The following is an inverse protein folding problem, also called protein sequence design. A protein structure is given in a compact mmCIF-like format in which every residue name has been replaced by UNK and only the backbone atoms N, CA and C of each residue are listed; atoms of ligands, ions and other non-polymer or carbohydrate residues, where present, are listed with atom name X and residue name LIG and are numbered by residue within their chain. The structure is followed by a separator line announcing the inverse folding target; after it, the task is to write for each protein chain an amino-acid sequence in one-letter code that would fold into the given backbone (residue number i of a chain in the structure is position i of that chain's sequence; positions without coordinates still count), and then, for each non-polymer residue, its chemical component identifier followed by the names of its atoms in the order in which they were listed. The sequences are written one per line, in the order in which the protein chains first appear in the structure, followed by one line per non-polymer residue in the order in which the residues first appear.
data_IF_677365799070
#
_entry.id   IF_677365799070
#
_cell.length_a   1.000
_cell.length_b   1.000
_cell.length_c   1.000
_cell.angle_alpha   90.00
_cell.angle_beta   90.00
_cell.angle_gamma   90.00
#
_symmetry.space_group_name_H-M   'P 1'
#
loop_
_entity.id
_entity.type
_entity.pdbx_description
1 polymer ?
#
# COMPACT_ATOMS: atom_id res chain seq x y z
N UNK A 1 -0.34 -15.72 61.09
CA UNK A 1 -0.75 -16.01 59.37
C UNK A 1 -0.90 -14.60 58.66
N UNK A 2 0.57 -14.57 57.71
CA UNK A 2 1.53 -13.20 57.41
C UNK A 2 1.23 -13.69 55.94
N UNK A 3 0.21 -12.18 55.41
CA UNK A 3 -0.30 -12.33 54.10
C UNK A 3 1.18 -11.37 53.29
N UNK A 4 1.70 -12.47 52.34
CA UNK A 4 2.39 -12.28 51.92
C UNK A 4 2.20 -12.51 50.06
N UNK A 5 1.91 -11.49 48.92
CA UNK A 5 1.94 -12.16 47.77
C UNK A 5 1.53 -11.11 46.69
N UNK A 6 1.02 -10.23 47.06
CA UNK A 6 0.34 -9.26 46.31
C UNK A 6 1.19 -8.88 45.08
N UNK A 7 1.57 -9.26 44.19
CA UNK A 7 2.58 -8.69 42.95
C UNK A 7 2.49 -7.37 42.53
N UNK A 8 2.82 -6.24 42.77
CA UNK A 8 2.86 -5.21 42.81
C UNK A 8 3.19 -5.15 41.43
N UNK A 9 2.18 -4.73 40.14
CA UNK A 9 2.74 -4.70 38.83
C UNK A 9 3.45 -3.03 38.41
N UNK A 10 2.69 -2.08 39.55
CA UNK A 10 3.35 -0.95 39.42
C UNK A 10 4.47 -0.44 39.36
N UNK A 11 5.61 -1.84 39.34
CA UNK A 11 7.10 -1.39 39.75
C UNK A 11 7.53 -1.31 38.02
N UNK A 12 7.13 -1.99 37.27
CA UNK A 12 7.59 -1.72 35.75
C UNK A 12 6.82 -0.52 34.98
N UNK A 13 6.54 0.53 35.99
CA UNK A 13 5.86 1.63 35.40
C UNK A 13 6.89 2.34 35.64
N UNK A 14 7.85 2.73 36.33
CA UNK A 14 8.57 3.64 36.75
C UNK A 14 10.10 3.70 36.24
N UNK A 15 10.32 3.18 34.81
CA UNK A 15 11.64 3.65 34.35
C UNK A 15 10.86 3.57 33.09
N UNK A 16 10.68 5.18 33.50
CA UNK A 16 10.95 5.85 31.81
C UNK A 16 12.20 6.87 32.43
N UNK A 17 13.21 5.81 32.04
CA UNK A 17 14.15 6.82 32.18
C UNK A 17 14.18 8.24 30.69
N UNK A 18 14.19 8.98 31.86
CA UNK A 18 13.94 10.46 30.74
C UNK A 18 15.08 10.07 29.47
N UNK A 19 14.50 9.97 28.18
CA UNK A 19 15.10 9.93 27.06
C UNK A 19 15.89 11.75 26.95
N UNK A 20 16.71 11.56 27.47
CA UNK A 20 17.46 13.32 26.65
C UNK A 20 17.67 13.42 25.67
N UNK A 21 17.35 14.59 24.96
CA UNK A 21 16.74 14.93 23.75
C UNK A 21 18.14 14.89 22.91
N UNK A 22 18.66 14.11 21.85
CA UNK A 22 19.58 14.04 21.65
C UNK A 22 19.81 15.45 20.51
N UNK A 23 21.09 15.95 20.60
CA UNK A 23 21.84 16.97 19.72
C UNK A 23 22.07 16.82 18.55
N UNK A 24 22.05 16.01 18.25
CA UNK A 24 22.31 15.68 16.91
C UNK A 24 21.26 15.64 15.32
N UNK A 25 21.80 16.39 14.84
CA UNK A 25 20.45 16.38 13.32
C UNK A 25 20.08 15.24 13.21
N UNK A 26 20.53 13.83 12.72
CA UNK A 26 20.64 12.86 12.05
C UNK A 26 19.61 12.16 12.80
N UNK A 27 20.45 11.86 14.21
CA UNK A 27 19.07 11.15 15.13
C UNK A 27 17.97 11.61 15.54
N UNK A 28 18.23 12.60 15.78
CA UNK A 28 16.32 13.76 15.59
C UNK A 28 15.79 13.47 14.65
N UNK A 29 16.10 13.51 13.40
CA UNK A 29 15.39 13.42 12.42
C UNK A 29 14.81 11.85 12.21
N UNK A 30 15.62 10.68 12.53
CA UNK A 30 15.20 9.44 12.43
C UNK A 30 14.24 9.30 13.61
N UNK A 31 14.52 9.85 14.67
CA UNK A 31 13.82 9.54 15.72
C UNK A 31 11.81 10.34 15.58
N UNK A 32 12.46 11.54 14.84
CA UNK A 32 10.90 12.26 14.60
C UNK A 32 10.37 11.55 13.46
N UNK A 33 11.00 10.68 12.90
CA UNK A 33 10.33 9.74 10.86
C UNK A 33 9.53 8.55 12.02
N UNK A 34 10.37 7.84 12.96
CA UNK A 34 10.15 6.65 13.54
C UNK A 34 8.63 7.05 14.52
N UNK A 35 8.66 8.41 15.12
CA UNK A 35 6.98 9.26 15.99
C UNK A 35 6.29 9.10 15.10
N UNK A 36 6.62 9.52 13.58
CA UNK A 36 5.30 9.59 12.65
C UNK A 36 5.06 8.48 11.95
N UNK A 37 5.79 7.28 12.02
CA UNK A 37 5.65 5.96 11.49
C UNK A 37 4.21 5.40 12.45
N UNK A 38 4.39 5.99 13.66
CA UNK A 38 4.27 5.06 14.96
C UNK A 38 2.71 5.99 14.79
N UNK A 39 2.76 7.13 15.04
CA UNK A 39 1.45 8.01 14.50
C UNK A 39 0.18 7.53 13.59
N UNK A 40 0.88 7.54 12.48
CA UNK A 40 -0.15 6.85 11.53
C UNK A 40 -0.81 5.45 11.54
N UNK A 41 0.62 4.24 11.72
CA UNK A 41 -0.03 3.19 11.98
C UNK A 41 -0.89 3.08 13.03
N UNK A 42 -0.61 3.92 14.41
CA UNK A 42 -1.99 3.81 15.64
C UNK A 42 -3.22 4.32 15.38
N UNK A 43 -3.30 4.80 13.97
CA UNK A 43 -4.97 5.66 13.38
C UNK A 43 -5.82 4.14 13.09
N UNK A 44 -4.95 3.68 12.69
CA UNK A 44 -5.14 2.21 11.37
C UNK A 44 -5.60 1.28 12.70
N UNK A 45 -4.46 0.91 13.33
CA UNK A 45 -4.71 -0.20 14.72
C UNK A 45 -5.87 0.30 15.31
N UNK A 46 -5.90 1.64 16.11
CA UNK A 46 -7.32 1.75 16.63
C UNK A 46 -8.27 1.74 15.59
N UNK A 47 -8.23 2.52 13.90
CA UNK A 47 -9.56 1.88 13.51
C UNK A 47 -10.02 0.54 13.19
N UNK A 48 -9.21 -0.71 12.85
CA UNK A 48 -9.32 -2.13 13.30
C UNK A 48 -10.13 -1.99 14.80
N UNK A 49 -9.33 -1.97 15.54
CA UNK A 49 -10.11 -2.10 17.03
C UNK A 49 -11.55 -1.67 17.14
N UNK A 50 -11.92 -0.15 16.90
CA UNK A 50 -13.10 0.33 16.99
C UNK A 50 -14.02 -0.02 15.68
N UNK A 51 -13.63 -1.09 14.71
CA UNK A 51 -14.36 -1.66 13.71
C UNK A 51 -15.11 -3.09 14.80
N UNK A 52 -14.03 -3.68 15.04
CA UNK A 52 -14.23 -4.68 15.61
C UNK A 52 -15.56 -4.78 16.48
N UNK A 53 -15.06 -4.11 17.56
CA UNK A 53 -15.79 -3.72 18.88
C UNK A 53 -17.08 -3.18 18.37
N UNK A 54 -17.51 -2.48 17.50
CA UNK A 54 -18.91 -1.70 16.44
C UNK A 54 -19.52 -3.07 16.26
N UNK A 55 -18.99 -3.99 15.46
CA UNK A 55 -19.70 -5.11 14.47
C UNK A 55 -20.12 -6.41 15.38
N UNK A 56 -19.22 -6.62 16.50
CA UNK A 56 -18.90 -7.80 17.12
C UNK A 56 -19.23 -8.20 18.37
N UNK A 57 -18.83 -7.08 19.59
CA UNK A 57 -19.18 -7.21 20.97
C UNK A 57 -20.35 -6.43 21.52
N UNK A 58 -20.30 -5.41 21.41
CA UNK A 58 -21.55 -4.12 21.79
C UNK A 58 -23.08 -4.03 21.48
N UNK A 59 -24.07 -4.37 22.31
CA UNK A 59 -25.47 -4.41 21.83
C UNK A 59 -25.54 -2.68 21.38
N UNK A 60 -26.75 -2.61 20.52
CA UNK A 60 -26.94 -1.78 19.67
C UNK A 60 -27.35 -0.54 20.61
N UNK A 61 -26.32 0.42 20.46
CA UNK A 61 -26.60 1.69 20.82
C UNK A 61 -25.47 1.84 22.05
N UNK A 62 -24.73 0.92 22.70
CA UNK A 62 -23.56 1.53 23.40
C UNK A 62 -22.55 1.36 23.43
N UNK A 63 -22.34 1.54 21.59
CA UNK A 63 -20.98 1.89 21.21
C UNK A 63 -20.75 3.13 21.01
N UNK A 64 -21.49 4.08 21.75
CA UNK A 64 -20.82 5.66 21.99
C UNK A 64 -20.32 5.65 23.24
N UNK A 65 -21.48 5.10 24.11
CA UNK A 65 -21.02 5.21 25.54
C UNK A 65 -19.58 5.04 25.89
N UNK A 66 -19.18 3.67 24.99
CA UNK A 66 -17.68 2.59 25.22
C UNK A 66 -16.59 3.35 24.88
N UNK A 67 -16.66 4.24 23.61
CA UNK A 67 -15.89 4.83 23.19
C UNK A 67 -15.53 6.70 23.98
N UNK A 68 -16.30 7.24 24.42
CA UNK A 68 -16.78 8.00 25.56
C UNK A 68 -15.56 7.54 26.25
N UNK A 69 -15.78 6.76 27.30
CA UNK A 69 -14.74 6.06 28.28
C UNK A 69 -13.77 6.31 27.83
N UNK A 70 -13.25 5.78 26.71
CA UNK A 70 -11.79 6.04 26.22
C UNK A 70 -11.27 7.54 25.30
N UNK A 71 -12.10 8.20 26.25
CA UNK A 71 -11.99 9.52 25.76
C UNK A 71 -11.63 10.22 24.32
N UNK A 72 -12.37 9.27 23.67
CA UNK A 72 -12.44 9.86 21.77
C UNK A 72 -13.65 10.37 21.44
N UNK A 73 -13.64 11.49 20.55
CA UNK A 73 -14.61 11.72 20.16
C UNK A 73 -15.46 11.08 18.36
N UNK A 74 -16.42 11.15 18.69
CA UNK A 74 -17.17 11.04 17.65
C UNK A 74 -16.42 10.49 16.07
N UNK A 75 -16.25 11.91 15.83
CA UNK A 75 -15.66 12.41 14.83
C UNK A 75 -14.52 11.82 14.36
N UNK A 76 -13.56 11.47 15.25
CA UNK A 76 -12.54 10.87 15.27
C UNK A 76 -12.56 9.06 15.23
N UNK A 77 -13.03 8.46 15.84
CA UNK A 77 -13.79 7.16 15.97
C UNK A 77 -14.36 6.68 14.43
N UNK A 78 -15.40 7.87 14.34
CA UNK A 78 -15.86 8.03 12.54
C UNK A 78 -15.13 7.93 11.73
N UNK A 79 -13.90 8.16 11.57
CA UNK A 79 -12.48 8.45 10.67
C UNK A 79 -11.33 7.52 10.79
N UNK A 80 -11.53 6.97 12.18
CA UNK A 80 -10.44 5.83 12.17
C UNK A 80 -10.79 4.54 11.43
N UNK A 81 -12.60 4.37 11.63
CA UNK A 81 -13.02 3.28 11.12
C UNK A 81 -13.19 3.05 9.90
N UNK A 82 -13.09 4.52 9.23
CA UNK A 82 -13.18 4.81 7.69
C UNK A 82 -11.88 4.52 7.18
N UNK A 83 -11.10 5.00 7.97
CA UNK A 83 -9.81 4.69 7.33
C UNK A 83 -9.60 3.44 7.02
N UNK A 84 -9.48 2.59 8.39
CA UNK A 84 -9.30 0.88 8.95
C UNK A 84 -10.27 -0.13 7.36
N UNK A 85 -11.01 0.67 6.77
CA UNK A 85 -12.36 0.01 5.83
C UNK A 85 -11.42 0.08 4.69
N UNK A 86 -11.51 1.30 3.82
CA UNK A 86 -11.13 1.54 2.57
C UNK A 86 -9.67 1.71 2.73
N UNK A 87 -8.90 1.75 3.51
CA UNK A 87 -7.25 1.74 2.99
C UNK A 87 -6.76 0.43 4.17
N UNK A 88 -5.86 0.03 2.88
CA UNK A 88 -4.99 -1.24 3.49
C UNK A 88 -3.77 -0.34 3.60
N UNK A 89 -3.18 -0.25 4.62
CA UNK A 89 -2.25 -0.09 5.53
C UNK A 89 -0.71 -0.43 4.59
N UNK A 90 -0.57 -1.49 4.04
CA UNK A 90 0.00 -2.49 2.79
C UNK A 90 0.45 -1.79 1.73
N UNK A 91 -1.16 -1.44 1.30
CA UNK A 91 -0.42 -0.48 0.20
C UNK A 91 -0.28 0.80 -0.12
N UNK A 92 -0.30 1.34 1.31
CA UNK A 92 0.43 2.82 1.45
C UNK A 92 1.08 2.76 2.21
N UNK A 93 3.00 2.84 1.64
CA UNK A 93 4.18 2.58 2.46
C UNK A 93 4.65 3.94 3.14
N UNK A 94 4.14 5.20 2.33
CA UNK A 94 3.51 6.66 3.28
C UNK A 94 2.92 6.79 3.91
N UNK A 95 1.58 5.87 4.45
CA UNK A 95 0.93 6.25 5.20
C UNK A 95 1.23 6.19 6.31
N UNK A 96 2.23 5.61 7.23
CA UNK A 96 2.37 5.80 8.52
C UNK A 96 3.05 7.30 8.96
N UNK A 97 3.00 8.32 7.90
CA UNK A 97 3.10 9.64 8.31
C UNK A 97 2.42 10.75 7.95
N UNK A 98 0.94 9.88 7.80
CA UNK A 98 0.24 10.93 7.14
C UNK A 98 -1.09 11.16 8.82
N UNK A 99 -1.45 12.10 8.49
CA UNK A 99 -2.37 12.78 9.86
C UNK A 99 -4.04 11.82 9.55
N UNK A 100 -4.45 11.78 9.98
CA UNK A 100 -6.02 11.24 10.25
C UNK A 100 -7.12 12.01 9.28
N UNK A 101 -6.86 13.56 9.08
CA UNK A 101 -7.87 14.17 8.20
C UNK A 101 -7.22 13.77 6.58
N UNK A 102 -5.73 13.86 6.17
CA UNK A 102 -5.64 13.31 5.22
C UNK A 102 -5.83 11.96 4.89
N UNK A 103 -5.67 11.05 5.68
CA UNK A 103 -6.23 9.77 5.59
C UNK A 103 -7.36 9.84 5.19
N UNK A 104 -8.06 10.76 5.92
CA UNK A 104 -9.43 10.24 5.76
C UNK A 104 -9.80 10.90 4.39
N UNK A 105 -9.27 12.20 4.05
CA UNK A 105 -9.64 12.66 2.83
C UNK A 105 -9.47 11.22 1.87
N UNK A 106 -8.66 11.05 1.36
CA UNK A 106 -7.92 9.87 0.44
C UNK A 106 -9.01 8.60 0.63
N UNK A 107 -8.89 8.15 1.91
CA UNK A 107 -10.08 6.97 2.36
C UNK A 107 -11.83 7.05 2.06
N UNK A 108 -12.12 8.54 1.42
CA UNK A 108 -13.49 8.52 0.90
C UNK A 108 -12.81 9.10 -0.26
N UNK A 109 -11.98 8.78 -1.23
CA UNK A 109 -12.13 8.98 -2.68
C UNK A 109 -12.11 7.84 -3.40
N UNK A 110 -12.98 7.53 -4.32
CA UNK A 110 -12.85 6.45 -5.21
C UNK A 110 -11.41 5.36 -5.36
N UNK A 111 -11.49 3.94 -4.80
CA UNK A 111 -10.46 3.16 -4.59
C UNK A 111 -9.35 3.71 -5.81
N UNK A 112 -9.62 3.29 -7.33
CA UNK A 112 -9.37 4.20 -8.08
C UNK A 112 -8.53 4.85 -8.32
N UNK A 113 -8.80 6.07 -7.24
CA UNK A 113 -7.93 7.66 -7.61
C UNK A 113 -7.22 7.84 -6.50
N UNK A 114 -7.03 6.27 -5.36
CA UNK A 114 -6.30 6.85 -4.08
C UNK A 114 -4.91 6.74 -4.04
N UNK A 115 -4.21 6.27 -5.01
CA UNK A 115 -3.15 5.61 -5.33
C UNK A 115 -2.59 6.38 -7.23
N UNK A 116 -3.64 7.14 -7.33
CA UNK A 116 -3.33 7.48 -9.17
C UNK A 116 -2.99 9.19 -9.19
N UNK A 117 -1.63 9.57 -9.53
CA UNK A 117 -1.59 11.12 -9.63
C UNK A 117 -2.65 11.79 -10.39
N UNK A 118 -2.65 13.41 -9.88
CA UNK A 118 -3.77 13.75 -9.57
C UNK A 118 -3.42 15.43 -10.20
N UNK A 119 -3.89 15.74 -11.45
CA UNK A 119 -3.66 16.90 -11.71
C UNK A 119 -4.12 18.45 -10.99
N UNK A 120 -3.40 19.24 -10.87
CA UNK A 120 -3.97 20.77 -9.66
C UNK A 120 -4.16 21.31 -10.73
N UNK A 121 -4.90 22.55 -9.70
CA UNK A 121 -5.08 23.64 -10.14
C UNK A 121 -4.00 24.60 -10.15
N UNK A 122 -2.95 24.53 -9.37
CA UNK A 122 -1.72 24.88 -9.16
C UNK A 122 -0.36 24.47 -10.45
N UNK A 123 -1.06 23.49 -11.61
CA UNK A 123 -0.23 22.89 -12.76
C UNK A 123 0.35 21.53 -12.15
N UNK A 124 0.49 21.60 -10.61
CA UNK A 124 1.79 20.45 -10.28
C UNK A 124 0.55 19.11 -10.59
N UNK A 125 1.22 18.00 -10.71
CA UNK A 125 1.16 16.40 -10.45
C UNK A 125 1.61 15.84 -9.10
N UNK A 126 0.38 15.71 -8.26
CA UNK A 126 0.97 15.22 -7.03
C UNK A 126 -0.01 13.39 -6.79
N UNK A 127 0.40 12.77 -5.95
CA UNK A 127 -0.23 11.81 -5.63
C UNK A 127 -1.18 12.43 -4.09
N UNK A 128 -1.75 11.47 -4.15
CA UNK A 128 -3.12 11.82 -3.22
C UNK A 128 -2.38 12.12 -1.20
N UNK A 129 -0.96 10.87 -1.29
CA UNK A 129 -0.62 11.06 -0.24
C UNK A 129 0.32 12.37 0.11
N UNK A 130 0.84 13.34 -1.25
CA UNK A 130 1.55 14.03 -1.00
C UNK A 130 0.71 15.57 -1.36
N UNK A 131 -0.73 15.33 -1.30
CA UNK A 131 -1.29 15.92 -1.33
C UNK A 131 -2.14 16.78 0.13
N UNK A 132 -1.82 18.34 0.18
CA UNK A 132 -2.99 19.03 1.30
C UNK A 132 -4.28 18.54 1.50
N UNK A 133 -4.82 18.15 2.40
CA UNK A 133 -6.40 18.54 2.82
C UNK A 133 -7.27 19.46 1.82
N UNK A 134 -6.36 20.58 1.74
CA UNK A 134 -7.37 21.33 0.48
C UNK A 134 -7.32 20.96 -0.90
N UNK A 135 -6.03 20.57 -1.24
CA UNK A 135 -5.82 19.89 -2.66
C UNK A 135 -7.09 18.58 -2.60
N UNK A 136 -6.70 17.53 -1.54
CA UNK A 136 -7.91 16.50 -1.58
C UNK A 136 -9.06 16.52 -1.90
N UNK A 137 -9.58 17.45 -1.34
CA UNK A 137 -10.85 18.10 -1.03
C UNK A 137 -11.11 18.89 -2.38
N UNK A 138 -10.77 19.23 -3.26
CA UNK A 138 -10.62 19.99 -4.66
C UNK A 138 -10.47 18.72 -5.40
N UNK A 139 -9.88 18.00 -5.21
CA UNK A 139 -9.35 16.92 -6.45
C UNK A 139 -10.76 16.10 -6.27
N UNK A 140 -11.45 15.42 -4.77
CA UNK A 140 -12.62 14.87 -4.73
C UNK A 140 -14.17 15.71 -5.56
N UNK A 141 -14.07 16.92 -5.41
CA UNK A 141 -14.83 18.02 -6.08
C UNK A 141 -14.97 17.74 -7.26
N UNK A 142 -13.78 17.81 -8.19
CA UNK A 142 -13.94 18.06 -9.63
C UNK A 142 -13.89 16.21 -9.97
N UNK A 143 -13.58 15.33 -9.22
CA UNK A 143 -14.14 13.62 -9.32
C UNK A 143 -15.18 13.35 -9.20
N UNK A 144 -16.09 14.45 -8.38
CA UNK A 144 -17.61 14.03 -8.11
C UNK A 144 -18.44 14.94 -9.44
N UNK A 145 -17.98 16.02 -9.94
CA UNK A 145 -18.80 16.74 -10.78
C UNK A 145 -18.31 15.83 -11.94
N UNK A 146 -16.98 15.06 -12.52
CA UNK A 146 -17.04 14.85 -13.68
C UNK A 146 -17.77 13.24 -13.57
N UNK A 147 -17.75 13.08 -13.25
CA UNK A 147 -18.96 11.25 -12.38
C UNK A 147 -20.07 11.96 -12.38
N UNK A 148 -20.72 12.86 -12.20
CA UNK A 148 -22.07 13.39 -12.17
C UNK A 148 -22.53 13.90 -14.02
N UNK A 149 -21.24 14.33 -14.42
CA UNK A 149 -21.53 14.53 -15.99
C UNK A 149 -21.68 13.53 -16.97
N UNK A 150 -20.22 12.25 -16.47
CA UNK A 150 -20.82 10.99 -17.17
C UNK A 150 -21.73 10.60 -17.43
N UNK A 151 -22.10 10.26 -16.22
CA UNK A 151 -23.59 9.42 -15.74
C UNK A 151 -24.71 10.16 -16.90
N UNK A 152 -24.77 11.86 -16.70
CA UNK A 152 -25.98 12.73 -17.62
C UNK A 152 -25.89 12.19 -18.80
N UNK A 153 -24.48 12.44 -19.16
CA UNK A 153 -24.95 11.80 -20.55
C UNK A 153 -25.07 10.39 -21.34
N UNK A 154 -24.52 9.32 -20.04
CA UNK A 154 -24.88 8.33 -20.57
C UNK A 154 -26.63 7.79 -20.28
N UNK A 155 -27.16 8.76 -19.52
CA UNK A 155 -28.54 8.65 -19.39
C UNK A 155 -28.83 9.68 -20.60
N UNK A 156 -28.80 10.43 -21.11
CA UNK A 156 -28.47 10.91 -22.32
C UNK A 156 -28.76 10.01 -23.82
N UNK A 157 -27.49 9.51 -23.65
CA UNK A 157 -27.70 8.39 -24.87
C UNK A 157 -28.50 6.75 -25.01
N UNK A 158 -28.45 6.51 -23.58
CA UNK A 158 -29.79 5.91 -23.15
C UNK A 158 -31.22 6.33 -23.54
N UNK A 159 -31.66 7.36 -23.59
CA UNK A 159 -32.78 8.06 -23.86
C UNK A 159 -32.66 8.29 -25.46
N UNK A 160 -31.30 9.02 -26.32
CA UNK A 160 -31.63 9.09 -27.51
C UNK A 160 -31.61 7.37 -28.46
N UNK A 161 -31.29 6.48 -27.60
CA UNK A 161 -31.02 5.32 -28.29
C UNK A 161 -32.71 4.49 -27.94
N UNK A 162 -33.54 5.04 -27.54
CA UNK A 162 -34.51 4.67 -27.31
C UNK A 162 -35.21 5.56 -27.93
N UNK A 163 -35.68 6.58 -28.13
CA UNK A 163 -36.04 7.49 -29.21
C UNK A 163 -35.85 6.93 -30.66
N UNK A 164 -34.58 6.56 -30.93
CA UNK A 164 -34.38 5.88 -32.02
C UNK A 164 -34.49 4.86 -32.76
N UNK A 165 -34.93 3.73 -31.72
CA UNK A 165 -35.69 2.55 -31.84
C UNK A 165 -37.26 2.55 -31.69
N UNK A 166 -37.58 3.52 -31.39
CA UNK A 166 -39.51 4.10 -31.21
C UNK A 166 -39.54 4.70 -32.88
N UNK A 167 -38.35 5.57 -33.47
CA UNK A 167 -38.57 5.74 -34.70
C UNK A 167 -38.73 4.97 -35.98
N UNK A 168 -37.49 4.31 -35.45
CA UNK A 168 -37.53 2.84 -36.08
C UNK A 168 -38.45 1.93 -36.47
N UNK A 169 -38.92 1.63 -35.24
CA UNK A 169 -40.17 0.40 -35.27
C UNK A 169 -41.64 1.35 -35.71
N UNK A 170 -41.57 3.03 -36.17
CA UNK A 170 -42.68 3.73 -36.83
C UNK A 170 -43.03 3.86 -37.80
N UNK A 171 -41.27 3.75 -38.29
CA UNK A 171 -41.25 3.76 -39.65
C UNK A 171 -41.43 1.95 -39.94
N UNK A 172 -40.81 1.00 -39.75
CA UNK A 172 -41.33 -0.32 -40.24
C UNK A 172 -42.70 -0.69 -40.18
N UNK A 173 -43.62 0.20 -38.81
CA UNK A 173 -44.92 0.24 -38.86
C UNK A 173 -45.60 0.82 -40.01
N UNK A 174 -44.99 1.62 -40.53
CA UNK A 174 -45.60 2.71 -42.08
C UNK A 174 -45.40 2.01 -43.08
N UNK A 175 -44.60 1.06 -43.27
CA UNK A 175 -44.24 0.19 -44.29
C UNK A 175 -44.99 -1.25 -44.40
N UNK A 176 -46.09 -1.14 -43.45
CA UNK A 176 -46.85 -2.31 -43.32
C UNK A 176 -47.98 -1.88 -43.51
N UNK A 177 -48.43 -1.62 -45.33
CA UNK A 177 -49.94 -1.75 -45.76
C UNK A 177 -50.48 0.02 -45.96
N UNK A 178 -50.75 0.08 -46.81
CA UNK A 178 -52.40 0.59 -47.45
C UNK A 178 -53.10 -0.07 -48.13
N UNK A 179 -54.02 -0.64 -48.16
CA UNK A 179 -55.21 -0.43 -49.39
C UNK A 179 -56.08 0.67 -48.79
N UNK A 180 -55.79 1.65 -49.67
CA UNK A 180 -56.75 2.24 -49.96
C UNK A 180 -57.14 2.48 -51.75
N UNK A 181 -57.80 2.47 -52.19
CA UNK A 181 -58.31 3.18 -53.21
C UNK A 181 -58.67 3.75 -53.86
N UNK A 182 -57.64 4.68 -54.86
CA UNK A 182 -57.41 6.38 -54.99
C UNK A 182 -57.04 5.93 -56.65
N UNK A 183 -57.59 6.65 -57.96
CA UNK A 183 -57.59 6.22 -58.90
C UNK A 183 -55.96 6.53 -59.35
N UNK A 184 -55.44 5.50 -59.92
CA UNK A 184 -53.69 6.01 -60.05
C UNK A 184 -53.81 6.61 -61.30
N UNK A 185 -53.00 7.64 -61.29
CA UNK A 185 -52.09 8.46 -62.78
C UNK A 185 -50.92 8.12 -62.01
N UNK A 186 -50.16 6.82 -62.94
CA UNK A 186 -48.81 6.44 -62.49
C UNK A 186 -47.46 7.84 -62.49
N UNK A 187 -47.48 9.06 -61.71
CA UNK A 187 -46.65 9.46 -62.60
C UNK A 187 -45.07 8.90 -63.01
N UNK A 188 -44.44 9.73 -63.51
CA UNK A 188 -43.67 8.86 -65.30
C UNK A 188 -42.57 8.78 -64.33
N UNK A 189 -42.20 8.95 -63.08
CA UNK A 189 -40.83 8.90 -62.44
C UNK A 189 -40.71 7.90 -61.15
N UNK A 190 -42.16 7.02 -60.87
CA UNK A 190 -42.62 6.37 -60.06
C UNK A 190 -41.93 4.88 -59.72
N UNK A 191 -41.38 4.31 -60.87
CA UNK A 191 -40.55 3.25 -60.98
C UNK A 191 -38.93 3.27 -60.53
N UNK A 192 -38.61 4.56 -61.19
CA UNK A 192 -36.93 5.25 -60.96
C UNK A 192 -36.79 5.52 -59.49
N UNK A 193 -38.20 6.28 -58.94
CA UNK A 193 -38.09 6.50 -57.55
C UNK A 193 -38.05 5.05 -56.87
N UNK A 194 -38.66 4.43 -56.78
CA UNK A 194 -38.18 2.78 -56.19
C UNK A 194 -37.24 2.35 -56.44
N UNK A 195 -36.47 2.29 -57.70
CA UNK A 195 -35.04 1.55 -57.76
C UNK A 195 -34.46 2.11 -56.99
N UNK A 196 -34.36 4.10 -57.02
CA UNK A 196 -33.68 4.43 -56.23
C UNK A 196 -33.72 4.17 -54.70
N UNK A 197 -34.75 3.95 -54.16
CA UNK A 197 -35.03 3.40 -53.18
C UNK A 197 -34.25 2.19 -52.12
N UNK A 198 -34.59 1.34 -53.37
CA UNK A 198 -33.64 -0.33 -53.15
C UNK A 198 -32.42 0.30 -53.35
N UNK A 199 -32.00 0.94 -53.92
CA UNK A 199 -30.33 1.20 -53.58
C UNK A 199 -29.96 1.93 -52.71
N UNK A 200 -30.98 2.55 -52.28
CA UNK A 200 -30.34 3.60 -51.01
C UNK A 200 -30.21 2.35 -49.48
N UNK A 201 -31.57 1.44 -49.90
CA UNK A 201 -31.61 0.52 -48.31
C UNK A 201 -30.82 -0.61 -48.42
N UNK A 202 -30.26 -1.44 -49.80
CA UNK A 202 -28.69 -1.96 -49.84
C UNK A 202 -27.44 -1.06 -49.20
N UNK A 203 -27.40 0.67 -49.77
CA UNK A 203 -26.10 1.04 -49.71
C UNK A 203 -26.62 0.88 -47.75
N UNK A 204 -27.38 1.36 -47.33
CA UNK A 204 -27.52 1.42 -45.34
C UNK A 204 -27.21 0.11 -44.94
N UNK A 205 -27.38 -0.84 -45.95
CA UNK A 205 -27.52 -2.56 -45.35
C UNK A 205 -25.43 -2.48 -45.38
N UNK A 206 -24.74 -2.57 -46.26
CA UNK A 206 -23.16 -2.45 -46.52
C UNK A 206 -22.81 -1.03 -46.02
N UNK A 207 -23.32 -0.13 -45.24
CA UNK A 207 -23.28 0.79 -44.63
C UNK A 207 -22.79 0.02 -43.25
N UNK A 208 -23.65 -0.18 -42.68
CA UNK A 208 -23.97 -1.14 -41.34
C UNK A 208 -23.24 -2.11 -41.14
N UNK A 209 -22.74 -2.53 -42.37
CA UNK A 209 -22.19 -4.19 -42.00
C UNK A 209 -20.38 -3.48 -42.45
N UNK A 210 -20.06 -2.44 -42.63
CA UNK A 210 -18.44 -1.54 -42.78
C UNK A 210 -18.45 -1.19 -40.99
N UNK A 211 -19.72 -0.99 -40.05
CA UNK A 211 -19.46 -0.17 -39.09
C UNK A 211 -19.30 -0.91 -38.10
N UNK A 212 -20.35 -2.18 -38.32
CA UNK A 212 -20.20 -3.73 -37.24
C UNK A 212 -18.70 -4.07 -37.54
N UNK A 213 -18.13 -4.44 -38.47
CA UNK A 213 -16.78 -4.92 -38.88
C UNK A 213 -15.62 -3.92 -38.10
N UNK A 214 -15.90 -2.49 -38.29
CA UNK A 214 -14.91 -1.59 -37.69
C UNK A 214 -15.02 -1.82 -36.09
N UNK A 215 -15.69 -1.69 -35.55
CA UNK A 215 -16.48 -2.00 -34.01
C UNK A 215 -15.60 -3.47 -33.49
N UNK A 216 -15.65 -4.35 -34.29
CA UNK A 216 -15.17 -5.42 -34.07
C UNK A 216 -13.50 -5.55 -34.01
N UNK A 217 -12.95 -4.97 -35.14
CA UNK A 217 -11.93 -5.01 -35.04
C UNK A 217 -11.24 -3.75 -34.00
N UNK A 218 -12.02 -2.43 -33.64
CA UNK A 218 -11.45 -1.61 -32.93
C UNK A 218 -11.32 -2.65 -31.39
N UNK A 219 -12.55 -3.26 -31.60
CA UNK A 219 -12.51 -4.23 -29.99
C UNK A 219 -11.41 -5.21 -29.84
N UNK A 220 -11.08 -6.16 -30.47
CA UNK A 220 -9.95 -6.92 -31.04
C UNK A 220 -8.85 -6.35 -30.38
N UNK A 221 -8.50 -4.82 -30.95
CA UNK A 221 -7.30 -4.02 -30.45
C UNK A 221 -7.12 -3.49 -28.96
N UNK A 222 -8.28 -3.03 -28.79
CA UNK A 222 -8.67 -3.01 -27.46
C UNK A 222 -8.01 -3.93 -26.36
N UNK A 223 -8.49 -5.32 -26.64
CA UNK A 223 -8.42 -6.55 -26.05
C UNK A 223 -7.20 -6.53 -25.59
N UNK A 224 -6.63 -6.36 -27.17
CA UNK A 224 -4.70 -7.10 -27.19
C UNK A 224 -4.04 -5.71 -26.71
N UNK A 225 -4.10 -4.22 -26.54
CA UNK A 225 -3.76 -3.66 -25.73
C UNK A 225 -4.00 -3.95 -24.06
N UNK A 226 -4.99 -4.11 -23.96
CA UNK A 226 -5.44 -4.61 -22.33
C UNK A 226 -4.25 -5.45 -21.69
N UNK A 227 -4.35 -6.79 -22.99
CA UNK A 227 -3.68 -8.12 -22.39
C UNK A 227 -2.26 -7.72 -22.27
N UNK A 228 -1.84 -6.54 -23.31
CA UNK A 228 -0.44 -6.25 -23.15
C UNK A 228 0.22 -5.19 -22.06
N UNK A 229 -1.05 -4.53 -21.92
CA UNK A 229 -0.82 -3.59 -20.02
C UNK A 229 -0.68 -4.27 -19.43
N UNK A 230 -1.73 -5.51 -18.92
CA UNK A 230 -1.64 -6.52 -17.85
C UNK A 230 -0.15 -7.21 -18.05
N UNK A 231 0.05 -7.41 -19.16
CA UNK A 231 2.11 -8.48 -19.09
C UNK A 231 2.91 -7.60 -18.21
N UNK A 232 2.32 -5.53 -18.74
CA UNK A 232 3.42 -4.87 -18.12
C UNK A 232 3.80 -4.73 -17.04
N UNK A 233 2.58 -4.96 -16.09
CA UNK A 233 1.59 -4.36 -14.99
C UNK A 233 2.26 -5.82 -14.01
N UNK A 234 2.06 -7.02 -14.56
CA UNK A 234 3.06 -7.96 -14.15
C UNK A 234 4.32 -8.13 -14.47
N UNK A 235 4.99 -7.85 -15.55
CA UNK A 235 6.17 -7.64 -15.03
C UNK A 235 6.77 -6.99 -14.11
N UNK A 236 5.88 -5.35 -13.71
CA UNK A 236 7.16 -4.30 -12.90
C UNK A 236 6.49 -5.51 -11.93
N UNK A 237 5.48 -5.82 -11.51
CA UNK A 237 5.52 -6.29 -10.22
C UNK A 237 6.52 -7.33 -9.67
N UNK A 238 7.02 -8.65 -10.95
CA UNK A 238 7.77 -9.61 -10.82
C UNK A 238 9.29 -8.63 -10.68
N UNK A 239 9.44 -7.47 -11.08
CA UNK A 239 10.57 -6.72 -11.26
C UNK A 239 10.93 -5.89 -9.54
N UNK A 240 9.99 -5.69 -8.98
CA UNK A 240 9.60 -5.12 -7.31
C UNK A 240 10.45 -6.27 -6.67
N UNK A 241 9.72 -7.71 -6.80
CA UNK A 241 9.46 -8.89 -6.36
C UNK A 241 11.18 -8.81 -6.05
N UNK A 242 11.81 -9.30 -7.32
CA UNK A 242 12.97 -9.70 -7.08
C UNK A 242 13.96 -8.54 -6.81
N UNK A 243 13.62 -7.05 -6.70
CA UNK A 243 14.76 -6.31 -5.77
C UNK A 243 14.60 -6.55 -4.84
N UNK A 244 13.26 -6.99 -3.84
CA UNK A 244 13.38 -7.38 -2.81
C UNK A 244 13.69 -8.07 -2.15
N UNK A 245 13.84 -9.49 -3.01
CA UNK A 245 14.62 -10.89 -2.85
C UNK A 245 16.07 -10.66 -3.22
N UNK A 246 16.77 -9.82 -3.68
CA UNK A 246 17.90 -9.35 -4.15
C UNK A 246 18.45 -8.43 -2.36
N UNK A 247 17.85 -7.50 -2.27
CA UNK A 247 18.08 -6.88 -1.07
C UNK A 247 18.32 -7.83 0.29
N UNK A 248 17.16 -8.72 0.41
CA UNK A 248 16.74 -10.16 1.34
C UNK A 248 18.15 -11.12 1.22
N UNK A 249 18.60 -11.16 -0.18
CA UNK A 249 19.85 -11.93 -0.35
C UNK A 249 20.77 -11.64 0.31
N UNK A 250 20.97 -10.66 0.18
CA UNK A 250 22.47 -9.21 0.33
C UNK A 250 22.40 -9.14 2.00
N UNK A 251 21.25 -9.02 2.90
CA UNK A 251 21.10 -9.03 4.16
C UNK A 251 21.66 -10.46 4.95
N UNK A 252 20.67 -11.57 3.99
CA UNK A 252 21.24 -12.86 4.79
C UNK A 252 22.50 -13.39 4.33
N UNK A 253 23.77 -12.69 3.05
CA UNK A 253 24.90 -13.13 3.03
C UNK A 253 26.04 -12.36 3.96
N UNK A 254 25.31 -10.94 3.91
CA UNK A 254 25.74 -10.39 5.51
C UNK A 254 25.81 -10.95 6.56
N UNK A 255 24.40 -11.46 7.43
CA UNK A 255 24.73 -12.32 8.35
C UNK A 255 24.97 -13.39 8.46
N UNK A 256 25.42 -14.07 7.42
CA UNK A 256 26.07 -15.55 7.33
C UNK A 256 27.34 -15.19 7.43
N UNK A 257 28.02 -14.09 6.86
CA UNK A 257 29.12 -13.54 7.06
C UNK A 257 29.60 -13.21 8.94
N UNK A 258 28.97 -12.51 9.09
CA UNK A 258 29.11 -12.10 10.55
C UNK A 258 28.90 -13.46 11.35
N UNK A 259 27.71 -14.23 10.92
CA UNK A 259 28.07 -15.66 11.68
C UNK A 259 29.06 -16.85 11.72
N UNK A 260 29.65 -16.44 10.83
CA UNK A 260 31.55 -17.34 10.08
C UNK A 260 32.20 -16.56 11.30
N UNK A 261 32.39 -15.46 11.89
CA UNK A 261 33.20 -14.07 12.44
C UNK A 261 33.03 -14.53 14.26
N UNK A 262 31.68 -15.35 13.96
CA UNK A 262 31.23 -15.59 15.67
C UNK A 262 31.47 -16.49 15.90
N UNK A 263 31.57 -18.06 14.73
CA UNK A 263 32.22 -19.03 15.08
C UNK A 263 33.55 -18.82 14.92
N UNK A 264 34.47 -18.20 14.35
CA UNK A 264 35.86 -18.21 15.03
C UNK A 264 36.00 -18.09 16.30
N UNK A 265 35.42 -16.67 17.07
CA UNK A 265 35.24 -16.33 18.26
C UNK A 265 34.94 -17.65 18.80
N UNK A 266 34.22 -18.36 18.68
CA UNK A 266 33.74 -19.48 19.79
C UNK A 266 35.00 -20.39 19.53
N UNK A 267 35.92 -20.64 18.78
CA UNK A 267 36.56 -21.33 18.37
C UNK A 267 37.77 -20.81 18.82
N UNK A 268 38.55 -19.79 19.19
CA UNK A 268 39.32 -18.67 19.92
C UNK A 268 38.79 -19.21 21.31
N UNK A 269 37.38 -19.05 22.05
CA UNK A 269 37.14 -18.86 23.06
C UNK A 269 37.27 -20.86 23.63
N UNK A 270 36.67 -21.90 23.15
CA UNK A 270 37.51 -23.10 23.39
C UNK A 270 38.92 -23.11 23.65
N UNK A 271 39.62 -22.46 22.50
CA UNK A 271 40.83 -22.95 22.94
C UNK A 271 41.73 -22.26 24.04
N UNK A 272 40.95 -21.46 24.26
CA UNK A 272 41.49 -20.46 25.50
C UNK A 272 40.94 -21.38 26.92
N UNK A 273 39.49 -21.94 26.66
CA UNK A 273 39.23 -22.65 27.82
C UNK A 273 39.83 -24.15 28.01
N UNK A 274 40.41 -24.69 27.00
CA UNK A 274 41.51 -26.00 26.84
C UNK A 274 42.74 -25.76 27.80
N UNK A 275 43.19 -24.35 27.39
CA UNK A 275 44.84 -23.89 28.01
C UNK A 275 44.15 -23.59 29.34
N UNK A 276 42.99 -23.12 29.94
CA UNK A 276 42.88 -22.86 30.75
C UNK A 276 42.76 -24.06 32.10
N UNK A 277 42.12 -25.06 31.12
CA UNK A 277 42.15 -26.68 32.11
C UNK A 277 43.13 -27.13 31.81
N UNK A 278 44.06 -26.99 31.26
CA UNK A 278 45.90 -27.66 31.31
C UNK A 278 46.21 -26.50 32.47
N UNK A 279 46.37 -25.49 32.21
CA UNK A 279 47.03 -24.32 33.23
C UNK A 279 46.28 -25.06 34.80
N UNK A 280 44.65 -25.35 35.24
CA UNK A 280 43.98 -25.79 36.07
C UNK A 280 44.50 -27.29 36.89
N UNK A 281 44.48 -28.06 35.69
CA UNK A 281 44.99 -28.97 36.23
C UNK A 281 46.45 -29.30 36.68
N UNK A 282 47.50 -28.11 36.29
CA UNK A 282 48.84 -27.89 36.32
C UNK A 282 49.09 -27.29 38.03
N UNK A 283 47.87 -26.55 38.51
CA UNK A 283 48.04 -25.67 39.55
C UNK A 283 47.52 -26.90 40.66
N UNK A 284 47.29 -28.16 40.16
CA UNK A 284 46.48 -29.24 41.35
C UNK A 284 47.20 -30.15 41.40
N UNK A 285 48.69 -30.21 41.21
CA UNK A 285 49.42 -31.05 42.00
C UNK A 285 51.40 -30.18 42.53
N UNK A 286 50.98 -29.60 43.56
CA UNK A 286 52.26 -30.04 44.36
C UNK A 286 53.60 -28.80 44.00
N UNK A 287 53.41 -27.94 43.33
CA UNK A 287 55.01 -27.13 43.10
C UNK A 287 54.28 -25.73 42.46
N UNK A 288 54.42 -24.79 43.44
CA UNK A 288 54.34 -23.31 42.96
C UNK A 288 54.88 -22.96 41.87
N UNK A 289 54.13 -22.69 40.49
CA UNK A 289 54.91 -21.94 39.78
C UNK A 289 55.45 -20.72 39.73
N UNK A 290 56.84 -20.39 39.37
CA UNK A 290 57.40 -18.98 39.11
C UNK A 290 56.18 -18.08 38.52
N UNK A 291 55.88 -17.40 39.57
CA UNK A 291 54.33 -16.09 39.74
C UNK A 291 54.47 -15.14 38.08
N UNK A 292 55.68 -15.08 37.87
CA UNK A 292 56.42 -14.45 36.60
C UNK A 292 55.93 -15.47 35.15
N UNK A 293 55.49 -16.71 35.36
CA UNK A 293 55.43 -17.23 34.00
C UNK A 293 53.47 -16.86 33.98
N UNK A 294 53.43 -17.26 35.26
CA UNK A 294 51.72 -17.30 35.39
C UNK A 294 51.03 -15.39 34.92
N UNK A 295 51.76 -14.54 35.37
CA UNK A 295 51.61 -13.35 35.48
C UNK A 295 51.54 -12.83 34.02
N UNK A 296 53.01 -13.26 33.08
CA UNK A 296 52.80 -13.05 31.91
C UNK A 296 52.06 -13.62 30.79
N UNK A 297 51.43 -14.94 31.36
CA UNK A 297 50.31 -16.08 30.13
C UNK A 297 49.28 -14.96 30.81
N UNK A 298 48.72 -14.41 31.58
CA UNK A 298 47.50 -13.48 32.05
C UNK A 298 47.61 -12.12 31.40
N UNK A 299 48.66 -12.22 31.19
CA UNK A 299 48.97 -10.69 30.31
C UNK A 299 49.18 -10.80 28.95
N UNK A 300 49.41 -11.38 28.71
CA UNK A 300 49.42 -11.96 26.69
C UNK A 300 48.08 -12.47 27.05
N UNK A 301 47.25 -12.75 27.42
CA UNK A 301 45.70 -13.09 27.60
C UNK A 301 44.96 -11.66 26.90
N UNK A 302 45.41 -10.91 28.41
CA UNK A 302 44.10 -9.75 28.59
C UNK A 302 44.85 -9.01 27.12
N UNK A 303 45.95 -8.55 26.88
CA UNK A 303 46.20 -7.86 25.63
C UNK A 303 45.56 -8.57 24.07
N UNK A 304 45.36 -10.00 23.98
CA UNK A 304 44.40 -10.35 23.08
C UNK A 304 42.94 -9.99 22.65
N UNK A 305 42.71 -10.13 24.28
CA UNK A 305 41.08 -9.49 23.91
C UNK A 305 40.69 -7.98 24.34
N UNK A 306 42.26 -7.19 24.31
CA UNK A 306 41.47 -6.11 24.18
C UNK A 306 41.67 -5.58 22.88
N UNK A 307 42.76 -6.46 21.76
CA UNK A 307 42.90 -6.17 20.54
C UNK A 307 41.66 -6.16 19.70
N UNK A 308 41.28 -7.88 20.26
CA UNK A 308 40.11 -8.36 19.40
C UNK A 308 38.91 -7.28 20.02
N UNK A 309 38.91 -6.50 20.93
CA UNK A 309 37.56 -5.76 21.32
C UNK A 309 37.96 -4.96 20.21
N UNK A 310 38.96 -4.31 20.39
CA UNK A 310 39.11 -2.78 19.62
C UNK A 310 38.79 -3.48 17.92
N UNK A 311 39.06 -4.29 17.30
CA UNK A 311 38.91 -4.59 15.96
C UNK A 311 37.29 -4.81 15.93
N UNK A 312 36.55 -5.24 16.74
CA UNK A 312 35.22 -5.12 16.75
C UNK A 312 34.10 -3.63 16.92
N UNK A 313 35.00 -3.02 17.71
CA UNK A 313 34.51 -1.51 18.08
C UNK A 313 35.07 -0.84 16.67
N UNK A 314 36.31 -1.03 15.82
CA UNK A 314 36.20 -0.13 14.65
C UNK A 314 35.44 -0.38 13.40
N UNK A 315 34.51 -2.45 13.12
CA UNK A 315 34.18 -2.66 12.41
C UNK A 315 32.76 -2.64 12.94
N UNK A 316 31.95 -2.05 13.70
CA UNK A 316 31.07 -1.91 14.34
C UNK A 316 30.97 -0.42 14.32
N UNK A 317 31.54 0.70 14.26
CA UNK A 317 31.67 2.31 14.05
C UNK A 317 31.82 2.59 12.85
N UNK A 318 32.43 1.47 11.94
CA UNK A 318 32.58 2.08 10.24
C UNK A 318 31.65 0.99 9.77
N UNK A 319 30.19 1.01 9.28
CA UNK A 319 29.63 -0.16 8.63
C UNK A 319 29.67 0.30 7.01
N UNK A 320 30.63 1.11 6.58
CA UNK A 320 30.70 0.99 5.33
C UNK A 320 31.86 1.19 4.81
N UNK A 321 32.98 0.02 4.35
CA UNK A 321 33.96 0.24 3.97
C UNK A 321 33.47 -1.02 2.45
N UNK A 322 32.99 -0.90 1.64
CA UNK A 322 32.94 -0.91 0.16
C UNK A 322 31.71 -1.10 -0.30
#
# INVERSE_FOLDING_TARGET
MENAGRRDITSQAEETSAVELSHNLTTVTTEIKTYQSIGGQAIFEIGRRLKWVKENDLAHGEFMNWYEELNMNKNFVSKAIKIASNIDESNFPTSGNLGVEVLYEIATMPPEERDMPQHLDSGEVKKPDEMTVRELRETKRKLAAAYAENMANQTLLTQADKKAQKLQDQVTKLQRDPEIKQVEVEPADYQDTKADLKAANEKIADLQKLVDDAIDDHNQRLAYELELEKAKADQEEIKADLSDLEVKRQNMLKQNAQIREVQKMVKSINELLDNFAMLRNRLDTTMLPDESSLVQGLTEMADKLIENGQVLHDDLAHPYHV
#
